data_IF_815122045082
#
_entry.id   IF_815122045082
#
_cell.length_a   1.000
_cell.length_b   1.000
_cell.length_c   1.000
_cell.angle_alpha   90.00
_cell.angle_beta   90.00
_cell.angle_gamma   90.00
#
_symmetry.space_group_name_H-M   'P 1'
#
loop_
_entity.id
_entity.type
_entity.pdbx_description
1 polymer ?
#
# COMPACT_ATOMS: atom_id res chain seq x y z
N UNK A 1 22.18 6.65 30.19
CA UNK A 1 21.00 7.72 29.99
C UNK A 1 20.64 8.21 29.12
N UNK A 2 19.06 8.41 28.41
CA UNK A 2 19.13 8.92 27.59
C UNK A 2 18.10 10.13 27.91
N UNK A 3 18.41 11.55 27.37
CA UNK A 3 17.52 12.91 27.70
C UNK A 3 16.56 12.94 26.44
N UNK A 4 15.23 12.83 26.45
CA UNK A 4 13.93 13.35 25.62
C UNK A 4 13.75 14.46 26.05
N UNK A 5 13.78 15.30 24.71
CA UNK A 5 13.11 16.61 24.28
C UNK A 5 12.09 16.77 23.59
N UNK A 6 11.00 16.86 24.06
CA UNK A 6 9.72 16.86 23.09
C UNK A 6 9.41 18.47 22.66
N UNK A 7 8.51 18.60 21.50
CA UNK A 7 8.00 20.52 21.30
C UNK A 7 9.38 20.97 20.89
N UNK A 8 10.61 20.37 20.14
CA UNK A 8 11.85 20.78 19.41
C UNK A 8 11.70 21.05 18.63
N UNK A 9 12.01 22.38 18.10
CA UNK A 9 12.05 22.35 16.48
C UNK A 9 13.65 22.70 15.91
N UNK A 10 13.78 22.10 15.69
CA UNK A 10 15.34 22.21 14.67
C UNK A 10 15.71 23.03 13.59
N UNK A 11 15.51 24.28 13.81
CA UNK A 11 15.92 25.01 12.44
C UNK A 11 17.12 25.21 11.35
N UNK A 12 18.26 24.74 12.33
CA UNK A 12 19.56 24.86 11.76
C UNK A 12 20.37 23.51 12.05
N UNK A 13 21.07 23.09 11.02
CA UNK A 13 22.03 21.86 11.24
C UNK A 13 23.02 22.13 10.50
N UNK A 14 24.44 22.42 10.93
CA UNK A 14 25.52 22.74 10.53
C UNK A 14 26.55 22.15 10.45
N UNK A 15 27.79 21.79 9.64
CA UNK A 15 28.86 20.91 10.39
C UNK A 15 29.97 22.00 10.94
N UNK A 16 30.78 20.86 11.91
CA UNK A 16 32.13 22.13 12.22
C UNK A 16 33.20 21.85 11.72
N UNK A 17 34.06 22.43 11.71
CA UNK A 17 35.73 21.88 11.12
C UNK A 17 36.00 21.40 11.69
N UNK A 18 35.78 20.98 13.45
CA UNK A 18 36.62 19.96 13.62
C UNK A 18 35.89 18.42 14.43
N UNK A 19 34.79 18.87 13.14
CA UNK A 19 33.76 17.39 12.72
C UNK A 19 32.52 17.29 14.04
N UNK A 20 31.55 16.68 13.66
CA UNK A 20 30.47 17.06 14.26
C UNK A 20 29.11 18.12 13.59
N UNK A 21 28.32 18.37 14.85
CA UNK A 21 27.77 19.78 14.10
C UNK A 21 26.92 20.40 15.01
N UNK A 22 26.44 21.16 14.74
CA UNK A 22 25.89 22.82 15.23
C UNK A 22 24.71 22.79 15.20
N UNK A 23 23.40 22.43 15.94
CA UNK A 23 22.27 22.35 15.82
C UNK A 23 21.41 23.78 16.61
N UNK A 24 20.66 24.48 15.93
CA UNK A 24 19.94 25.15 16.90
C UNK A 24 18.19 24.77 16.95
N UNK A 25 18.69 24.12 18.29
CA UNK A 25 16.91 23.50 18.91
C UNK A 25 16.49 24.61 19.56
N UNK A 26 15.05 24.91 19.27
CA UNK A 26 14.20 25.75 19.96
C UNK A 26 15.30 27.47 20.22
N UNK A 27 15.63 27.44 18.86
CA UNK A 27 16.76 28.87 19.42
C UNK A 27 17.93 28.97 20.28
N UNK A 28 18.45 27.28 21.12
CA UNK A 28 19.71 27.45 21.55
C UNK A 28 20.27 26.61 20.59
N UNK A 29 22.03 26.73 20.58
CA UNK A 29 22.79 26.04 20.05
C UNK A 29 23.11 24.81 20.72
N UNK A 30 23.51 23.94 20.13
CA UNK A 30 23.67 22.06 20.76
C UNK A 30 24.39 22.21 19.98
N UNK A 31 25.58 21.51 20.29
CA UNK A 31 26.57 21.11 19.77
C UNK A 31 26.76 19.00 19.82
N UNK A 32 26.34 18.10 18.82
CA UNK A 32 26.74 16.78 18.90
C UNK A 32 28.11 16.31 18.11
N UNK A 33 29.07 15.34 18.43
CA UNK A 33 29.68 14.69 17.93
C UNK A 33 28.63 13.61 16.28
N UNK A 34 28.20 13.30 16.93
CA UNK A 34 27.14 12.35 15.83
C UNK A 34 25.74 12.88 15.47
N UNK A 35 25.06 13.07 14.44
CA UNK A 35 23.78 13.19 14.11
C UNK A 35 23.22 12.17 13.20
N UNK A 36 21.92 11.48 14.33
CA UNK A 36 21.05 10.20 13.44
C UNK A 36 19.91 11.17 12.93
N UNK A 37 19.47 10.73 12.19
CA UNK A 37 18.24 11.29 11.08
C UNK A 37 17.04 10.00 11.32
N UNK A 38 16.23 10.24 12.51
CA UNK A 38 15.66 9.27 12.31
C UNK A 38 13.88 9.71 11.99
N UNK A 39 13.57 10.42 11.45
CA UNK A 39 12.11 11.64 10.90
C UNK A 39 11.20 10.89 10.45
N UNK A 40 11.49 9.88 9.92
CA UNK A 40 10.12 8.87 9.17
C UNK A 40 9.97 9.56 7.43
N UNK A 41 9.25 8.49 7.74
CA UNK A 41 8.62 9.09 6.09
C UNK A 41 7.19 10.20 5.85
N UNK A 42 6.66 10.33 5.12
CA UNK A 42 5.52 11.07 5.12
C UNK A 42 3.90 10.82 4.99
N UNK A 43 4.41 9.60 5.56
CA UNK A 43 2.74 8.64 5.76
C UNK A 43 2.15 9.22 7.11
N UNK A 44 0.87 9.87 7.22
CA UNK A 44 0.07 9.93 8.18
C UNK A 44 0.77 11.46 9.17
N UNK A 45 0.43 12.67 7.94
CA UNK A 45 0.80 13.43 8.20
C UNK A 45 0.08 14.46 9.87
N UNK A 46 -0.87 13.74 10.03
CA UNK A 46 -1.62 14.42 11.63
C UNK A 46 -1.14 13.90 12.60
N UNK A 47 0.11 12.44 12.69
CA UNK A 47 1.21 12.48 13.48
C UNK A 47 2.47 13.01 13.45
N UNK A 48 2.69 13.78 12.47
CA UNK A 48 3.48 14.62 12.80
C UNK A 48 4.81 14.29 11.90
N UNK A 49 3.98 13.33 10.75
CA UNK A 49 5.27 13.07 9.50
C UNK A 49 5.50 14.01 8.90
N UNK A 50 6.84 14.42 8.40
CA UNK A 50 7.45 16.08 7.66
C UNK A 50 8.41 15.29 6.77
N UNK A 51 8.55 16.31 5.86
CA UNK A 51 9.67 15.98 4.79
C UNK A 51 10.89 16.27 5.42
N UNK A 52 11.06 16.57 6.52
CA UNK A 52 12.22 16.94 6.99
C UNK A 52 13.74 16.57 6.81
N UNK A 53 13.66 14.82 7.46
CA UNK A 53 14.69 14.27 6.97
C UNK A 53 15.05 14.18 5.63
N UNK A 54 14.25 14.45 5.06
CA UNK A 54 14.89 14.76 3.13
C UNK A 54 15.50 16.03 2.91
N UNK A 55 15.39 17.04 3.42
CA UNK A 55 15.42 18.31 3.58
C UNK A 55 17.20 18.16 3.93
N UNK A 56 17.02 17.70 5.16
CA UNK A 56 18.44 17.74 5.71
C UNK A 56 19.20 16.62 4.82
N UNK A 57 18.88 15.33 4.04
CA UNK A 57 19.32 14.80 2.65
C UNK A 57 20.01 15.97 1.86
N UNK A 58 18.94 16.68 1.44
CA UNK A 58 19.20 17.50 0.03
C UNK A 58 20.35 18.47 0.69
N UNK A 59 20.77 19.29 1.83
CA UNK A 59 21.37 19.68 2.16
C UNK A 59 22.75 19.21 2.60
N UNK A 60 22.93 18.20 2.51
CA UNK A 60 24.25 17.46 2.65
C UNK A 60 24.15 16.51 0.90
N UNK A 61 23.62 17.11 0.13
CA UNK A 61 23.80 16.68 -1.19
C UNK A 61 23.45 15.12 -1.28
N UNK A 62 22.61 14.57 -0.08
CA UNK A 62 22.31 12.90 -1.17
C UNK A 62 21.93 12.93 -1.74
N UNK A 63 21.50 12.56 -2.86
CA UNK A 63 20.05 12.03 -3.74
C UNK A 63 18.76 11.21 -3.17
N UNK A 64 17.76 11.82 -3.77
CA UNK A 64 16.73 11.66 -3.15
C UNK A 64 16.05 11.03 -4.36
N UNK A 65 14.98 9.66 -4.34
CA UNK A 65 14.23 9.11 -4.77
C UNK A 65 12.70 10.12 -5.26
N UNK A 66 11.80 9.85 -5.96
CA UNK A 66 10.93 10.29 -6.04
C UNK A 66 10.04 9.67 -4.97
N UNK A 67 9.38 10.43 -3.88
CA UNK A 67 8.10 9.68 -2.88
C UNK A 67 6.59 9.17 -3.46
N UNK A 68 5.99 8.44 -2.96
CA UNK A 68 5.11 8.07 -3.26
C UNK A 68 4.33 7.56 -1.95
N UNK A 69 2.90 7.42 -1.68
CA UNK A 69 2.41 6.73 -0.84
C UNK A 69 2.40 5.56 -1.00
N UNK A 70 2.96 4.90 -0.41
CA UNK A 70 2.35 2.90 -0.26
C UNK A 70 1.45 2.68 0.77
N UNK A 71 1.51 1.04 0.20
CA UNK A 71 0.22 0.26 1.57
C UNK A 71 -1.20 1.21 1.82
N UNK A 72 -1.29 1.36 0.99
CA UNK A 72 -2.38 2.63 0.63
C UNK A 72 -3.81 2.10 0.14
N UNK A 73 -4.95 2.42 0.36
CA UNK A 73 -6.12 2.10 -0.61
C UNK A 73 -6.31 3.07 -1.74
N UNK A 74 -6.89 2.46 -2.55
CA UNK A 74 -7.40 2.49 -3.81
C UNK A 74 -8.41 3.55 -4.04
N UNK A 75 -8.53 4.47 -4.62
CA UNK A 75 -10.39 5.21 -4.66
C UNK A 75 -10.41 5.18 -6.10
N UNK A 76 -11.82 5.21 -6.63
CA UNK A 76 -12.58 5.14 -7.62
C UNK A 76 -13.51 6.30 -7.49
N UNK A 77 -13.76 6.78 -8.95
CA UNK A 77 -14.84 7.72 -8.64
C UNK A 77 -16.03 7.57 -10.00
N UNK A 78 -16.07 6.30 -10.24
CA UNK A 78 -17.18 5.51 -11.30
C UNK A 78 -17.83 4.54 -10.87
N UNK A 79 -18.58 3.86 -11.36
CA UNK A 79 -19.39 2.82 -11.29
C UNK A 79 -18.77 1.74 -10.43
N UNK A 80 -17.77 2.11 -10.17
CA UNK A 80 -16.64 0.75 -9.28
C UNK A 80 -17.09 1.11 -8.02
N UNK A 81 -17.15 2.96 -7.50
CA UNK A 81 -17.55 3.64 -6.22
C UNK A 81 -18.61 3.56 -5.56
N UNK A 82 -19.66 3.42 -6.81
CA UNK A 82 -21.38 2.67 -5.95
C UNK A 82 -20.96 1.25 -5.67
N UNK A 83 -20.41 0.27 -6.08
CA UNK A 83 -20.20 -0.84 -6.03
C UNK A 83 -19.55 -0.84 -4.32
N UNK A 84 -18.46 -0.47 -4.45
CA UNK A 84 -17.83 0.08 -3.22
C UNK A 84 -18.36 0.25 -1.74
N UNK A 85 -19.54 1.33 -1.94
CA UNK A 85 -20.34 2.09 -1.10
C UNK A 85 -21.03 0.89 -0.42
N UNK A 86 -21.94 0.51 -1.85
CA UNK A 86 -22.91 -0.31 -1.24
C UNK A 86 -22.50 -1.78 -0.36
N UNK A 87 -21.40 -1.68 -0.82
CA UNK A 87 -20.47 -3.36 -0.17
C UNK A 87 -19.31 -2.80 1.17
N UNK A 88 -19.86 -1.74 1.84
CA UNK A 88 -18.84 -1.01 2.63
C UNK A 88 -18.67 -1.81 3.54
N UNK A 89 -17.25 -2.32 4.46
CA UNK A 89 -17.03 -3.14 5.37
C UNK A 89 -17.12 -4.38 4.99
N UNK A 90 -17.87 -5.20 3.67
CA UNK A 90 -17.49 -6.57 3.39
C UNK A 90 -15.97 -6.74 2.60
N UNK A 91 -15.40 -8.10 3.22
CA UNK A 91 -13.96 -8.64 3.07
C UNK A 91 -14.10 -10.00 2.64
N UNK A 92 -13.23 -9.84 1.11
CA UNK A 92 -13.15 -11.45 0.47
C UNK A 92 -12.03 -11.84 0.32
N UNK A 93 -11.70 -13.07 -0.34
CA UNK A 93 -10.63 -13.56 -0.08
C UNK A 93 -9.98 -13.00 -1.91
N UNK A 94 -9.35 -12.40 -2.26
CA UNK A 94 -8.95 -12.33 -3.67
C UNK A 94 -7.54 -12.71 -3.78
N UNK A 95 -7.43 -12.63 -5.44
CA UNK A 95 -6.08 -12.65 -6.04
C UNK A 95 -6.02 -11.41 -6.73
N UNK A 96 -5.25 -10.19 -6.14
CA UNK A 96 -4.98 -8.99 -6.76
C UNK A 96 -3.94 -8.54 -7.57
N UNK A 97 -3.58 -8.34 -8.88
CA UNK A 97 -2.70 -8.72 -9.48
C UNK A 97 -2.17 -6.86 -10.66
N UNK A 98 -0.93 -6.83 -10.43
CA UNK A 98 -0.68 -5.14 -11.21
C UNK A 98 0.63 -5.75 -11.80
N UNK A 99 1.22 -5.72 -13.09
CA UNK A 99 2.33 -5.70 -13.41
C UNK A 99 3.47 -7.00 -13.41
N UNK A 100 2.53 -8.04 -13.41
CA UNK A 100 3.19 -8.83 -13.10
C UNK A 100 3.71 -9.55 -11.39
N UNK A 101 3.30 -8.68 -10.91
CA UNK A 101 3.32 -8.77 -9.28
C UNK A 101 1.56 -9.29 -8.46
N UNK A 102 1.48 -10.48 -7.57
CA UNK A 102 0.27 -10.75 -7.42
C UNK A 102 0.18 -10.93 -6.22
N UNK A 103 -0.89 -10.54 -5.16
CA UNK A 103 -1.31 -10.85 -3.73
C UNK A 103 -2.39 -11.75 -3.38
N UNK A 104 -2.38 -12.65 -3.01
CA UNK A 104 -3.62 -13.54 -2.82
C UNK A 104 -3.89 -13.34 -0.92
N UNK A 105 -4.67 -12.75 -1.09
CA UNK A 105 -5.53 -11.71 0.41
C UNK A 105 -6.83 -11.47 0.40
N UNK A 106 -6.85 -11.14 2.08
CA UNK A 106 -7.70 -10.11 1.41
C UNK A 106 -8.35 -8.64 0.99
N UNK A 107 -9.41 -8.52 0.60
CA UNK A 107 -9.93 -7.29 -0.38
C UNK A 107 -11.04 -6.71 0.61
N UNK A 108 -10.87 -5.58 1.00
CA UNK A 108 -12.08 -4.93 1.91
C UNK A 108 -12.49 -3.66 1.44
N UNK A 109 -13.98 -3.75 0.80
CA UNK A 109 -14.50 -2.83 0.43
C UNK A 109 -14.58 -1.34 0.98
N UNK A 110 -14.80 -0.16 0.75
CA UNK A 110 -15.08 0.90 1.68
C UNK A 110 -15.76 2.13 0.94
N UNK A 111 -16.24 2.80 1.74
CA UNK A 111 -16.50 4.07 0.91
C UNK A 111 -15.92 4.74 -0.06
N UNK A 112 -14.93 4.58 -0.32
CA UNK A 112 -14.06 5.28 -1.27
C UNK A 112 -13.44 4.62 -2.35
N UNK A 113 -13.42 3.06 -2.36
CA UNK A 113 -12.78 2.20 -2.39
C UNK A 113 -12.46 0.81 -2.18
N UNK A 114 -11.00 0.70 -2.67
CA UNK A 114 -11.26 -1.07 -1.83
C UNK A 114 -9.63 -0.80 -0.86
N UNK A 115 -9.66 -1.19 0.08
CA UNK A 115 -8.40 -1.23 0.76
C UNK A 115 -8.10 -3.02 1.13
N UNK A 116 -7.63 -3.73 2.22
CA UNK A 116 -7.25 -4.69 2.98
C UNK A 116 -5.74 -4.89 2.12
N UNK A 117 -5.28 -6.08 2.62
CA UNK A 117 -3.97 -6.89 2.79
C UNK A 117 -3.43 -6.63 1.17
N UNK A 118 -4.14 -7.41 0.44
CA UNK A 118 -4.27 -7.67 -1.02
C UNK A 118 -3.96 -6.50 -2.18
N UNK A 119 -5.20 -4.86 -1.16
CA UNK A 119 -5.30 -3.83 -1.85
C UNK A 119 -3.93 -3.15 -1.32
N UNK A 120 -3.70 -2.64 -0.39
CA UNK A 120 -2.40 -1.96 0.08
C UNK A 120 -1.44 -2.43 -0.08
N UNK A 121 -0.76 -3.94 -0.14
CA UNK A 121 0.45 -4.38 -0.70
C UNK A 121 0.51 -4.58 -2.11
N UNK A 122 -0.48 -4.34 -3.34
CA UNK A 122 -0.20 -3.83 -4.82
C UNK A 122 -0.14 -2.58 -5.28
N UNK A 123 -0.99 -1.83 -4.16
CA UNK A 123 -1.09 -0.27 -4.01
C UNK A 123 0.59 0.42 -4.61
N UNK A 124 1.73 -0.60 -3.65
CA UNK A 124 3.15 -0.39 -4.03
C UNK A 124 3.59 -0.67 -4.96
N UNK A 125 2.69 -1.74 -5.78
CA UNK A 125 3.46 -1.89 -7.34
C UNK A 125 2.36 -1.30 -8.57
N UNK A 126 1.63 -0.73 -8.12
CA UNK A 126 0.75 0.15 -9.04
C UNK A 126 1.43 1.95 -9.17
N UNK A 127 1.18 2.11 -10.42
CA UNK A 127 0.99 3.16 -11.26
C UNK A 127 -0.08 3.92 -11.78
N UNK A 128 -0.08 5.27 -11.41
CA UNK A 128 -1.03 6.15 -11.83
C UNK A 128 -2.07 5.82 -13.25
N UNK A 129 -3.11 5.82 -13.17
CA UNK A 129 -3.56 5.33 -15.07
C UNK A 129 -3.58 3.63 -14.87
N UNK A 130 -2.81 3.05 -14.55
CA UNK A 130 -2.79 1.32 -15.05
C UNK A 130 -3.85 0.69 -14.06
N UNK A 131 -4.26 -0.37 -14.75
CA UNK A 131 -5.83 -1.36 -14.80
C UNK A 131 -5.09 -2.20 -13.73
N UNK A 132 -5.61 -2.89 -12.67
CA UNK A 132 -5.43 -3.81 -11.72
C UNK A 132 -6.42 -4.98 -12.43
N UNK A 133 -5.98 -6.12 -11.94
CA UNK A 133 -6.97 -7.26 -12.14
C UNK A 133 -6.83 -7.58 -10.58
N UNK A 134 -8.33 -8.65 -10.72
CA UNK A 134 -9.02 -8.64 -9.29
C UNK A 134 -9.44 -10.36 -9.79
N UNK A 135 -8.89 -11.56 -9.41
CA UNK A 135 -9.72 -12.55 -9.39
C UNK A 135 -10.34 -12.83 -8.32
N UNK A 136 -11.89 -12.81 -8.37
CA UNK A 136 -12.66 -12.91 -7.25
C UNK A 136 -12.96 -14.56 -6.21
N UNK A 137 -12.58 -15.76 -6.94
CA UNK A 137 -12.43 -17.17 -6.77
C UNK A 137 -11.14 -17.75 -6.99
N UNK A 138 -9.88 -17.09 -6.27
CA UNK A 138 -8.60 -18.03 -6.35
C UNK A 138 -8.28 -18.69 -5.92
N UNK A 139 -9.20 -19.63 -5.62
CA UNK A 139 -9.22 -21.28 -4.86
C UNK A 139 -10.03 -22.05 -5.84
N UNK A 140 -10.72 -21.62 -6.76
CA UNK A 140 -11.71 -22.59 -7.92
C UNK A 140 -11.61 -21.97 -9.30
N UNK A 141 -11.61 -22.94 -10.26
CA UNK A 141 -11.70 -22.81 -11.48
C UNK A 141 -13.23 -22.36 -11.65
N UNK A 142 -13.58 -20.76 -11.79
CA UNK A 142 -15.22 -20.14 -11.87
C UNK A 142 -15.72 -20.89 -13.17
N UNK A 143 -14.79 -21.01 -14.55
CA UNK A 143 -15.26 -21.72 -15.43
C UNK A 143 -16.13 -22.97 -15.19
N UNK A 144 -15.63 -23.73 -14.28
CA UNK A 144 -15.94 -25.52 -14.01
C UNK A 144 -16.75 -25.29 -13.26
N UNK A 145 -16.96 -24.52 -12.56
CA UNK A 145 -17.51 -24.23 -11.16
C UNK A 145 -18.96 -23.80 -12.17
N UNK A 146 -19.33 -23.54 -12.70
CA UNK A 146 -20.43 -22.64 -13.37
C UNK A 146 -20.97 -23.86 -14.39
N UNK A 147 -20.55 -24.32 -15.13
CA UNK A 147 -20.41 -25.41 -15.88
C UNK A 147 -21.07 -26.56 -14.84
N UNK A 148 -20.91 -26.82 -13.93
CA UNK A 148 -21.10 -28.20 -13.08
C UNK A 148 -22.29 -27.81 -12.50
N UNK A 149 -22.39 -25.93 -12.00
CA UNK A 149 -23.72 -25.23 -11.44
C UNK A 149 -24.92 -25.97 -12.23
N UNK A 150 -24.55 -25.30 -13.91
CA UNK A 150 -25.80 -25.84 -14.82
C UNK A 150 -25.98 -26.99 -14.90
N UNK A 151 -25.31 -28.19 -14.45
CA UNK A 151 -25.80 -29.31 -14.69
C UNK A 151 -26.25 -30.23 -12.67
N UNK A 152 -25.62 -29.54 -11.82
CA UNK A 152 -26.37 -29.93 -10.88
C UNK A 152 -27.56 -29.35 -10.25
N UNK A 153 -27.43 -27.89 -10.25
CA UNK A 153 -28.95 -27.13 -10.15
C UNK A 153 -29.44 -26.52 -11.53
N UNK A 154 -29.90 -27.11 -11.91
CA UNK A 154 -30.65 -26.43 -13.52
C UNK A 154 -31.39 -25.45 -13.19
N UNK A 155 -32.11 -25.25 -12.35
CA UNK A 155 -33.53 -24.23 -11.90
C UNK A 155 -33.01 -22.94 -11.38
N UNK A 156 -31.81 -23.20 -10.57
CA UNK A 156 -31.27 -22.33 -9.90
C UNK A 156 -31.23 -20.49 -10.14
N UNK A 157 -31.05 -19.67 -9.85
CA UNK A 157 -30.76 -18.57 -10.62
C UNK A 157 -29.08 -18.60 -9.77
N UNK A 158 -28.39 -17.92 -11.26
CA UNK A 158 -26.81 -17.57 -11.38
C UNK A 158 -26.84 -16.57 -9.71
N UNK A 159 -27.29 -15.76 -9.33
CA UNK A 159 -26.88 -15.22 -7.74
C UNK A 159 -27.05 -16.54 -6.95
N UNK A 160 -27.92 -17.02 -6.45
CA UNK A 160 -28.27 -17.80 -5.70
C UNK A 160 -27.07 -19.33 -5.44
N UNK A 161 -26.08 -19.51 -6.53
CA UNK A 161 -24.87 -19.95 -6.87
C UNK A 161 -23.94 -19.18 -6.28
N UNK A 162 -23.62 -18.49 -7.06
CA UNK A 162 -22.73 -17.37 -6.32
C UNK A 162 -22.26 -16.59 -4.89
N UNK A 163 -23.73 -16.18 -4.30
CA UNK A 163 -23.80 -15.66 -3.27
C UNK A 163 -23.42 -16.48 -2.07
N UNK A 164 -23.19 -17.40 -2.03
CA UNK A 164 -22.44 -18.78 -1.30
C UNK A 164 -20.78 -17.87 -1.17
N UNK A 165 -20.25 -17.58 -1.72
CA UNK A 165 -19.14 -17.70 -2.63
C UNK A 165 -18.83 -15.79 -2.21
N UNK A 166 -19.79 -14.91 -2.59
CA UNK A 166 -18.67 -13.46 -3.10
C UNK A 166 -19.75 -12.86 -1.74
N UNK A 167 -20.46 -12.95 -1.09
CA UNK A 167 -21.56 -12.92 -0.23
C UNK A 167 -23.43 -12.15 -1.32
N UNK A 168 -24.06 -12.23 -0.61
CA UNK A 168 -25.42 -11.51 -1.08
C UNK A 168 -25.66 -9.76 -2.11
N UNK A 169 -24.89 -9.61 -1.21
CA UNK A 169 -25.28 -8.12 -1.46
C UNK A 169 -24.03 -7.45 -2.87
N UNK A 170 -23.05 -7.99 -2.55
CA UNK A 170 -21.54 -7.90 -3.41
C UNK A 170 -21.77 -8.77 -4.63
N UNK A 171 -22.35 -9.66 -4.54
CA UNK A 171 -23.24 -10.93 -5.92
C UNK A 171 -24.30 -9.85 -6.60
N UNK A 172 -25.27 -9.28 -6.09
CA UNK A 172 -25.86 -8.56 -6.21
C UNK A 172 -25.70 -7.70 -7.52
N UNK A 173 -24.64 -6.84 -6.92
CA UNK A 173 -23.85 -5.59 -7.35
C UNK A 173 -23.36 -6.01 -8.64
N UNK A 174 -22.58 -7.50 -8.77
CA UNK A 174 -22.17 -7.74 -9.86
C UNK A 174 -23.41 -8.07 -11.03
N UNK A 175 -24.32 -8.86 -10.53
CA UNK A 175 -25.19 -9.19 -11.11
C UNK A 175 -25.92 -8.48 -12.17
N UNK A 176 -26.65 -6.74 -11.59
CA UNK A 176 -26.79 -5.33 -11.68
C UNK A 176 -26.14 -5.12 -12.94
N UNK A 177 -24.75 -5.08 -12.93
CA UNK A 177 -23.82 -4.48 -14.17
C UNK A 177 -23.44 -5.90 -14.97
N UNK A 178 -22.91 -7.19 -14.87
CA UNK A 178 -22.60 -7.74 -15.83
C UNK A 178 -23.68 -8.90 -16.44
N UNK A 179 -24.90 -9.30 -15.52
CA UNK A 179 -25.92 -10.18 -16.01
C UNK A 179 -27.28 -10.17 -15.93
N UNK A 180 -27.41 -8.15 -16.09
CA UNK A 180 -29.11 -8.03 -15.74
C UNK A 180 -30.22 -8.67 -16.55
N UNK A 181 -29.67 -9.04 -17.64
CA UNK A 181 -30.95 -9.53 -18.69
C UNK A 181 -30.77 -11.13 -18.34
N UNK A 182 -30.21 -11.75 -16.95
CA UNK A 182 -30.45 -13.25 -16.93
C UNK A 182 -30.64 -13.07 -14.95
N UNK A 183 -31.12 -12.25 -15.12
CA UNK A 183 -31.04 -11.81 -13.24
C UNK A 183 -32.37 -12.90 -12.85
N UNK A 184 -33.08 -12.92 -13.91
CA UNK A 184 -34.69 -14.31 -13.64
C UNK A 184 -34.66 -15.40 -14.45
N UNK A 185 -33.11 -15.92 -15.05
CA UNK A 185 -33.38 -16.51 -15.79
C UNK A 185 -32.49 -17.84 -14.84
N UNK A 186 -33.40 -19.44 -14.93
CA UNK A 186 -32.72 -20.60 -14.43
C UNK A 186 -31.08 -20.63 -15.31
N UNK A 187 -30.53 -21.01 -14.50
CA UNK A 187 -28.67 -21.18 -15.12
C UNK A 187 -29.00 -22.60 -16.20
N UNK A 188 -29.68 -23.24 -16.36
CA UNK A 188 -29.84 -24.39 -17.43
C UNK A 188 -30.63 -23.51 -18.89
N UNK A 189 -30.59 -22.39 -18.79
CA UNK A 189 -31.70 -21.55 -19.89
C UNK A 189 -30.19 -20.23 -20.77
N UNK A 190 -29.24 -20.36 -19.69
CA UNK A 190 -28.38 -19.41 -19.91
C UNK A 190 -26.85 -20.20 -20.62
N UNK A 191 -26.97 -19.26 -22.33
CA UNK A 191 -25.59 -20.59 -22.97
C UNK A 191 -24.44 -20.34 -22.40
N UNK A 192 -23.65 -21.90 -22.56
CA UNK A 192 -22.21 -21.23 -21.68
C UNK A 192 -21.70 -20.96 -22.40
N UNK A 193 -21.11 -20.28 -23.44
CA UNK A 193 -20.30 -19.01 -24.20
C UNK A 193 -20.76 -17.79 -22.61
N UNK A 194 -22.11 -17.08 -22.42
CA UNK A 194 -21.86 -16.67 -21.38
C UNK A 194 -21.43 -16.91 -20.11
N UNK A 195 -22.03 -18.17 -19.69
CA UNK A 195 -21.34 -18.29 -18.31
C UNK A 195 -19.72 -18.36 -18.25
N UNK A 196 -19.00 -18.72 -19.61
CA UNK A 196 -17.59 -18.73 -19.60
C UNK A 196 -17.05 -17.32 -19.59
N UNK A 197 -18.13 -16.28 -20.27
CA UNK A 197 -17.79 -15.07 -20.42
C UNK A 197 -18.25 -14.42 -18.80
N UNK A 198 -18.67 -14.81 -18.21
CA UNK A 198 -18.85 -14.62 -16.56
C UNK A 198 -17.98 -15.12 -16.13
N UNK A 199 -17.32 -16.25 -15.87
CA UNK A 199 -16.42 -17.21 -15.46
C UNK A 199 -15.50 -16.35 -15.29
N UNK A 200 -14.78 -15.81 -16.72
CA UNK A 200 -13.66 -14.57 -16.79
C UNK A 200 -13.63 -13.52 -16.27
N UNK A 201 -14.68 -12.79 -15.75
CA UNK A 201 -15.10 -11.57 -15.63
C UNK A 201 -14.87 -11.63 -13.63
N UNK A 202 -15.35 -13.18 -13.72
CA UNK A 202 -15.14 -12.94 -12.13
C UNK A 202 -13.83 -13.39 -11.73
N UNK A 203 -12.84 -14.26 -12.36
CA UNK A 203 -11.79 -14.45 -12.32
C UNK A 203 -10.79 -13.32 -12.79
N UNK A 204 -10.89 -12.34 -13.55
CA UNK A 204 -10.23 -11.28 -14.09
C UNK A 204 -11.16 -10.31 -13.93
N UNK A 205 -11.52 -9.65 -13.26
CA UNK A 205 -12.23 -8.53 -12.69
C UNK A 205 -11.25 -7.21 -12.77
N UNK A 206 -11.22 -6.61 -13.87
CA UNK A 206 -10.39 -5.45 -14.19
C UNK A 206 -11.04 -4.04 -14.04
N UNK A 207 -9.88 -3.52 -13.32
CA UNK A 207 -10.48 -2.01 -12.66
C UNK A 207 -9.68 -1.32 -12.41
N UNK A 208 -9.73 0.32 -13.45
CA UNK A 208 -8.96 1.18 -13.15
C UNK A 208 -9.24 2.43 -11.90
N UNK A 209 -8.12 2.36 -10.91
CA UNK A 209 -8.03 3.12 -10.07
C UNK A 209 -8.11 4.71 -10.60
N UNK A 210 -9.00 5.59 -9.99
CA UNK A 210 -9.11 6.94 -10.22
C UNK A 210 -7.16 7.47 -9.21
N UNK A 211 -6.92 6.39 -8.46
CA UNK A 211 -5.80 7.26 -7.10
C UNK A 211 -6.32 6.17 -6.30
N UNK A 212 -5.02 6.72 -5.22
CA UNK A 212 -5.09 6.36 -3.72
C UNK A 212 -5.79 7.32 -2.75
N UNK A 213 -5.55 6.33 -1.64
CA UNK A 213 -5.88 8.01 -0.42
C UNK A 213 -4.70 8.90 -0.28
N UNK A 214 -3.70 8.48 -0.81
CA UNK A 214 -2.58 9.44 -0.50
C UNK A 214 -1.80 9.11 0.82
N UNK A 215 -0.77 10.35 1.17
CA UNK A 215 -0.41 9.86 2.72
C UNK A 215 -1.06 9.89 3.70
N UNK A 216 -2.15 10.66 3.40
CA UNK A 216 -3.15 10.81 4.59
C UNK A 216 -3.46 9.79 5.69
N UNK A 217 -3.48 8.44 4.77
CA UNK A 217 -3.84 7.02 4.90
C UNK A 217 -2.53 5.77 4.91
N UNK A 218 -1.92 6.52 4.24
CA UNK A 218 -0.80 5.61 3.43
C UNK A 218 0.13 4.75 5.31
N UNK A 219 0.59 3.67 4.79
CA UNK A 219 0.99 2.80 6.09
C UNK A 219 2.59 3.49 5.85
N UNK A 220 2.67 3.53 4.75
CA UNK A 220 4.57 3.67 4.10
C UNK A 220 4.80 4.86 2.96
N UNK A 221 5.56 5.63 3.41
CA UNK A 221 6.52 6.15 2.06
C UNK A 221 7.31 5.22 1.13
N UNK A 222 7.34 5.09 0.14
CA UNK A 222 7.53 4.73 -0.95
C UNK A 222 8.98 5.68 -1.31
N UNK A 223 9.82 5.01 -1.74
CA UNK A 223 11.25 5.74 -2.32
C UNK A 223 11.70 6.55 -0.62
N UNK A 224 12.72 7.44 -1.09
CA UNK A 224 13.43 8.15 0.43
C UNK A 224 14.76 8.69 -0.29
N UNK A 225 15.41 8.69 0.93
CA UNK A 225 17.06 8.88 0.82
C UNK A 225 17.63 7.33 -0.09
N UNK A 226 18.41 7.66 -1.32
CA UNK A 226 18.84 7.10 -1.97
C UNK A 226 20.18 6.25 -0.80
N UNK A 227 19.73 4.73 -0.80
CA UNK A 227 20.53 4.20 0.16
C UNK A 227 21.87 3.96 -0.37
N UNK A 228 22.42 3.90 -1.56
CA UNK A 228 23.99 3.75 -2.26
C UNK A 228 24.41 4.93 -1.58
N UNK A 229 24.07 6.31 -0.91
CA UNK A 229 24.68 7.48 -0.29
C UNK A 229 25.10 7.41 1.08
N UNK A 230 24.84 5.72 2.02
CA UNK A 230 24.87 5.58 3.20
C UNK A 230 25.46 3.81 2.87
N UNK A 231 26.14 3.65 4.11
CA UNK A 231 27.30 3.00 4.73
C UNK A 231 26.07 2.08 5.26
N UNK A 232 25.59 0.30 4.41
CA UNK A 232 25.29 -0.57 5.08
C UNK A 232 25.52 -1.56 6.11
N UNK A 233 27.09 -1.08 6.35
CA UNK A 233 27.57 -1.62 7.49
C UNK A 233 27.31 -0.79 8.88
N UNK A 234 27.35 0.46 8.83
CA UNK A 234 26.87 1.71 9.81
C UNK A 234 25.90 2.18 9.99
N UNK A 235 24.98 2.76 8.76
CA UNK A 235 24.12 3.33 8.50
C UNK A 235 24.78 4.80 8.48
N UNK A 236 26.18 5.34 8.04
CA UNK A 236 26.34 6.30 8.23
C UNK A 236 26.70 7.17 6.93
N UNK A 237 26.72 7.94 6.49
CA UNK A 237 26.01 8.85 4.73
C UNK A 237 27.89 8.96 4.81
N UNK A 238 27.99 8.25 3.49
CA UNK A 238 29.70 8.06 2.52
C UNK A 238 30.22 9.46 2.67
N UNK A 239 29.49 10.67 2.61
CA UNK A 239 29.84 11.52 1.70
C UNK A 239 30.14 13.22 3.19
N UNK A 240 29.43 12.50 4.42
CA UNK A 240 29.44 13.40 5.71
C UNK A 240 29.63 12.41 6.80
N UNK A 241 30.88 12.31 7.18
CA UNK A 241 31.39 11.61 8.84
C UNK A 241 30.30 12.06 9.43
N UNK A 242 30.01 11.26 10.83
CA UNK A 242 28.95 11.58 11.84
C UNK A 242 27.40 11.57 10.97
N UNK A 243 27.19 11.60 10.45
CA UNK A 243 25.52 11.57 9.39
C UNK A 243 25.35 10.46 9.19
N UNK A 244 24.06 10.19 9.87
CA UNK A 244 23.60 8.86 10.56
C UNK A 244 22.07 9.08 9.86
N UNK A 245 21.44 8.35 9.02
CA UNK A 245 19.67 8.01 8.45
C UNK A 245 19.38 6.56 8.23
N UNK A 246 18.60 6.49 9.42
CA UNK A 246 17.61 5.22 10.03
C UNK A 246 16.09 5.51 9.82
N UNK A 247 15.93 4.01 9.72
CA UNK A 247 14.17 3.74 9.03
C UNK A 247 13.76 4.18 7.91
N UNK A 248 12.69 4.74 7.99
CA UNK A 248 12.00 4.95 6.99
C UNK A 248 12.31 6.11 5.88
N UNK A 249 12.48 7.23 5.96
CA UNK A 249 13.33 8.27 5.72
C UNK A 249 14.45 7.57 4.49
N UNK A 250 14.82 6.49 4.59
CA UNK A 250 15.37 5.61 3.51
C UNK A 250 14.81 4.87 2.59
N UNK A 251 15.48 4.85 1.24
CA UNK A 251 14.68 4.03 0.55
C UNK A 251 14.52 2.57 0.71
N UNK A 252 14.20 2.34 1.51
CA UNK A 252 13.63 0.56 2.01
C UNK A 252 12.37 0.26 2.38
N UNK A 253 11.92 -0.12 1.96
CA UNK A 253 10.03 -0.21 2.24
C UNK A 253 9.94 -1.84 2.04
N UNK A 254 9.12 -2.41 2.63
CA UNK A 254 9.09 -4.37 3.41
C UNK A 254 7.35 -4.17 2.93
N UNK A 255 6.93 -4.99 2.48
CA UNK A 255 5.11 -5.63 2.16
C UNK A 255 4.91 -5.31 3.85
N UNK A 256 3.08 -5.73 4.00
CA UNK A 256 2.31 -5.68 4.94
C UNK A 256 3.40 -7.31 5.56
N UNK A 257 3.28 -7.15 7.79
CA UNK A 257 3.86 -8.38 8.57
C UNK A 257 5.08 -7.81 9.15
N UNK A 258 4.79 -6.13 9.37
CA UNK A 258 5.93 -5.64 10.48
C UNK A 258 7.13 -5.86 10.12
N UNK A 259 8.11 -5.55 8.67
CA UNK A 259 9.09 -5.69 8.08
C UNK A 259 9.53 -3.78 7.97
N UNK A 260 8.77 -3.45 7.94
CA UNK A 260 9.32 -2.14 7.95
C UNK A 260 9.43 -1.31 9.43
N UNK A 261 9.01 -2.09 10.42
CA UNK A 261 9.06 -2.29 11.58
C UNK A 261 10.47 -2.38 11.81
N UNK A 262 10.57 -3.71 11.77
CA UNK A 262 11.93 -5.12 11.49
C UNK A 262 12.79 -3.63 10.93
N UNK A 263 12.89 -3.12 9.70
CA UNK A 263 13.56 -2.29 9.14
C UNK A 263 14.34 -1.06 10.14
N UNK A 264 13.22 -0.62 10.85
CA UNK A 264 13.08 0.63 11.58
C UNK A 264 14.13 0.00 12.43
N UNK A 265 13.81 -0.69 13.41
CA UNK A 265 14.73 -1.30 14.90
C UNK A 265 16.22 -1.67 14.24
N UNK A 266 16.22 -2.88 12.89
CA UNK A 266 17.08 -2.82 12.42
C UNK A 266 18.55 -2.14 12.26
N UNK A 267 18.15 -0.86 11.26
CA UNK A 267 18.68 0.33 11.11
C UNK A 267 19.31 0.90 12.71
N UNK A 268 18.36 1.52 13.22
CA UNK A 268 18.53 1.98 14.28
C UNK A 268 19.48 1.48 15.60
N UNK A 269 19.57 0.05 16.03
CA UNK A 269 20.23 -0.78 16.27
C UNK A 269 21.57 -0.45 15.43
N UNK A 270 21.70 -1.19 14.07
CA UNK A 270 22.70 -0.70 13.59
C UNK A 270 23.87 0.42 13.71
N UNK A 271 23.22 1.96 13.87
CA UNK A 271 23.78 3.22 13.81
C UNK A 271 24.00 3.14 15.32
N UNK A 272 23.56 2.49 16.26
CA UNK A 272 23.69 3.01 17.40
C UNK A 272 25.00 2.37 18.05
N UNK A 273 25.02 1.03 17.17
CA UNK A 273 27.19 0.55 17.39
C UNK A 273 27.75 1.21 16.94
N UNK A 274 27.61 2.56 15.93
CA UNK A 274 28.64 3.04 15.47
C UNK A 274 29.04 4.42 16.11
N UNK A 275 27.63 5.22 16.85
CA UNK A 275 27.24 6.93 16.79
C UNK A 275 27.99 6.99 18.37
#
# INVERSE_FOLDING_TARGET
>A
NVSIRTKSIISQIKPTEKGGFNLSVGGQMTHCQSLVVASGGLSIPTLGASGFGYDIAKQFGLGLLPRSAGLVPFTFSDWVKDICETNSGLSIDVEMSVNGVSFKENLLFTHRGISGPAALQLSSYWKSGQVISINLMPDQDARALLLRYKESNPKSLLRNLIAPLLSKGFTQSLQSRYWPQHAETPIAEIANETLENLASQLSNWKLKPSGTEGYRTAEVTLCGVNTDNISSKTMECKSQPGLYFIGEVLDVTGHLGGYNFQWAWASGYTAGCYV
#
